data_IF_987075553524
#
_entry.id   IF_987075553524
#
_cell.length_a   1.000
_cell.length_b   1.000
_cell.length_c   1.000
_cell.angle_alpha   90.00
_cell.angle_beta   90.00
_cell.angle_gamma   90.00
#
_symmetry.space_group_name_H-M   'P 1'
#
loop_
_entity.id
_entity.type
_entity.pdbx_description
1 polymer ?
#
# COMPACT_ATOMS: atom_id res chain seq x y z
N UNK A 1 2.21 11.09 -6.46
CA UNK A 1 1.99 11.46 -5.21
C UNK A 1 1.24 12.64 -4.79
N UNK A 2 -0.21 12.83 -4.22
CA UNK A 2 -1.19 13.53 -4.32
C UNK A 2 -1.43 14.42 -2.74
N UNK A 3 -1.13 15.89 -2.69
CA UNK A 3 -0.90 16.72 -1.33
C UNK A 3 -2.61 17.15 -1.92
N UNK A 4 -3.63 17.14 -0.89
CA UNK A 4 -4.67 18.15 -0.56
C UNK A 4 -5.24 18.03 1.10
N UNK A 5 -5.05 19.36 1.03
CA UNK A 5 -5.76 19.72 2.40
C UNK A 5 -5.18 19.06 3.80
N UNK A 6 -3.90 19.02 3.82
CA UNK A 6 -2.46 18.86 4.99
C UNK A 6 -2.71 17.05 4.60
N UNK A 7 -3.55 16.26 3.58
CA UNK A 7 -3.00 14.84 3.43
C UNK A 7 -2.60 14.26 2.74
N UNK A 8 -1.81 13.68 2.84
CA UNK A 8 -1.01 13.28 1.34
C UNK A 8 -1.34 11.64 1.09
N UNK A 9 -1.49 11.45 -0.39
CA UNK A 9 -2.19 9.65 -0.89
C UNK A 9 -0.71 9.44 -1.97
N UNK A 10 -0.17 8.91 -1.97
CA UNK A 10 0.80 8.38 -2.21
C UNK A 10 -0.01 6.86 -3.09
N UNK A 11 0.22 6.90 -4.41
CA UNK A 11 -0.16 5.78 -5.22
C UNK A 11 0.77 5.48 -6.38
N UNK A 12 1.09 4.50 -5.67
CA UNK A 12 2.30 2.94 -6.83
C UNK A 12 2.40 3.45 -7.81
N UNK A 13 0.89 2.86 -8.69
CA UNK A 13 1.00 2.58 -9.86
C UNK A 13 1.16 1.36 -10.41
N UNK A 14 1.55 0.67 -11.29
CA UNK A 14 2.26 -0.68 -11.71
C UNK A 14 3.73 -0.24 -11.75
N UNK A 15 4.20 -0.68 -10.55
CA UNK A 15 5.87 -1.21 -9.96
C UNK A 15 5.90 -2.16 -9.06
N UNK A 16 7.31 -2.53 -9.23
CA UNK A 16 8.10 -2.76 -7.97
C UNK A 16 8.76 -2.08 -7.05
N UNK A 17 9.19 -3.23 -5.87
CA UNK A 17 9.92 -2.45 -4.78
C UNK A 17 10.79 -2.04 -5.14
N UNK A 18 11.03 -0.42 -5.40
CA UNK A 18 12.13 0.41 -5.66
C UNK A 18 12.98 0.72 -4.44
N UNK A 19 14.22 1.26 -4.61
CA UNK A 19 15.07 2.14 -3.28
C UNK A 19 14.45 3.50 -2.82
N UNK A 20 13.87 3.85 -4.13
CA UNK A 20 13.43 5.83 -3.66
C UNK A 20 11.64 5.42 -2.47
N UNK A 21 11.04 4.28 -2.98
CA UNK A 21 10.28 4.64 -2.12
C UNK A 21 10.69 4.25 0.09
N UNK A 22 11.53 4.01 0.06
CA UNK A 22 12.36 4.13 1.54
C UNK A 22 12.68 5.93 1.32
N UNK A 23 12.27 6.65 -0.01
CA UNK A 23 13.29 8.42 1.05
C UNK A 23 11.23 8.56 1.33
N UNK A 24 10.66 8.08 0.99
CA UNK A 24 9.28 9.06 1.54
C UNK A 24 8.59 8.88 2.57
N UNK A 25 8.11 9.63 3.20
CA UNK A 25 8.23 10.26 4.32
C UNK A 25 6.66 10.98 4.36
N UNK A 26 5.84 10.42 5.87
CA UNK A 26 4.77 11.69 6.08
C UNK A 26 3.38 10.90 5.33
N UNK A 27 2.88 9.96 4.30
CA UNK A 27 1.86 9.38 3.89
C UNK A 27 0.99 8.76 4.94
N UNK A 28 -0.22 9.52 4.84
CA UNK A 28 -1.57 9.36 5.38
C UNK A 28 -2.01 7.97 4.69
N UNK A 29 -1.79 8.09 3.49
CA UNK A 29 -2.74 6.81 2.67
C UNK A 29 -1.44 6.10 1.50
N UNK A 30 -1.12 5.09 1.81
CA UNK A 30 -0.64 4.16 0.51
C UNK A 30 -1.35 3.46 -0.50
N UNK A 31 -1.42 3.38 -1.78
CA UNK A 31 -1.61 2.32 -2.76
C UNK A 31 -0.63 1.95 -3.25
N UNK A 32 -0.78 0.38 -2.89
CA UNK A 32 0.00 -0.13 -3.19
C UNK A 32 0.14 -2.15 -4.26
N UNK A 33 0.41 -2.20 -5.80
CA UNK A 33 -0.18 -3.55 -6.11
C UNK A 33 0.45 -4.49 -5.48
N UNK A 34 -0.29 -5.54 -5.56
CA UNK A 34 0.30 -6.81 -4.61
C UNK A 34 0.32 -8.06 -6.22
N UNK A 35 0.20 -7.80 -7.33
CA UNK A 35 -0.62 -8.94 -7.90
C UNK A 35 0.70 -10.11 -8.56
N UNK A 36 1.74 -9.88 -8.38
CA UNK A 36 3.23 -10.48 -8.70
C UNK A 36 3.58 -10.83 -10.12
N UNK A 37 2.89 -10.61 -11.08
CA UNK A 37 2.94 -10.85 -12.45
C UNK A 37 3.52 -9.97 -12.89
N UNK A 38 3.06 -8.64 -12.66
CA UNK A 38 3.76 -7.12 -13.80
C UNK A 38 4.02 -6.06 -12.56
N UNK A 39 3.93 -6.37 -11.58
CA UNK A 39 4.46 -5.70 -9.97
C UNK A 39 4.34 -6.29 -8.83
N UNK A 40 4.71 -6.13 -7.78
CA UNK A 40 5.35 -6.32 -6.34
C UNK A 40 4.32 -7.78 -6.48
N UNK A 41 4.79 -8.64 -5.97
CA UNK A 41 4.06 -9.85 -4.98
C UNK A 41 4.10 -9.39 -3.55
N UNK A 42 3.30 -10.15 -3.26
CA UNK A 42 2.97 -10.17 -1.24
C UNK A 42 3.76 -9.82 -0.90
N UNK A 43 5.15 -10.24 -0.84
CA UNK A 43 6.38 -10.27 -0.06
C UNK A 43 6.81 -8.93 -0.15
N UNK A 44 7.11 -8.69 -1.92
CA UNK A 44 7.93 -7.27 -2.19
C UNK A 44 7.09 -6.03 -1.49
N UNK A 45 5.30 -6.34 -1.40
CA UNK A 45 4.44 -5.16 -1.49
C UNK A 45 4.68 -4.87 0.05
N UNK A 46 5.04 -6.07 0.92
CA UNK A 46 4.99 -5.76 2.60
C UNK A 46 6.32 -5.08 2.58
N UNK A 47 7.52 -5.71 2.24
CA UNK A 47 8.57 -4.92 2.35
C UNK A 47 8.56 -2.99 2.02
N UNK A 48 7.56 -2.99 0.70
CA UNK A 48 7.31 -1.37 0.27
C UNK A 48 6.44 -0.74 1.26
N UNK A 49 5.19 -1.76 2.14
CA UNK A 49 4.39 -0.82 2.91
C UNK A 49 5.31 -0.32 4.20
N UNK A 50 6.13 -1.50 4.96
CA UNK A 50 7.26 -1.17 6.20
C UNK A 50 8.40 -0.05 5.41
N UNK A 51 8.88 0.10 4.17
CA UNK A 51 9.45 0.72 3.75
C UNK A 51 8.89 2.40 3.78
N UNK A 52 7.88 2.58 3.25
CA UNK A 52 7.27 3.70 3.32
C UNK A 52 6.21 4.31 4.40
N UNK A 53 6.09 3.35 5.30
CA UNK A 53 5.24 3.41 6.71
C UNK A 53 4.35 4.82 6.90
N UNK A 54 3.00 4.32 5.50
CA UNK A 54 1.77 5.04 5.37
C UNK A 54 1.38 5.03 6.93
N UNK A 55 -0.18 5.48 7.10
CA UNK A 55 -0.82 5.32 8.34
C UNK A 55 -1.81 4.34 8.01
N UNK A 56 -2.01 4.47 6.47
CA UNK A 56 -2.86 3.70 6.15
C UNK A 56 -2.15 3.05 4.85
N UNK A 57 -2.37 1.71 4.26
CA UNK A 57 -2.01 0.71 3.46
C UNK A 57 -3.23 0.32 2.90
N UNK A 58 -3.66 0.54 1.28
CA UNK A 58 -4.84 -0.66 0.12
C UNK A 58 -4.32 -0.74 -1.06
N UNK A 59 -4.04 -2.33 -0.24
CA UNK A 59 -3.73 -3.13 -1.59
C UNK A 59 -4.60 -2.48 -2.88
N UNK A 60 -3.89 -2.70 -3.67
CA UNK A 60 -4.74 -2.62 -5.20
C UNK A 60 -3.88 -3.32 -6.43
N UNK A 61 -4.66 -3.89 -7.49
CA UNK A 61 -3.52 -4.69 -8.66
C UNK A 61 -3.47 -5.95 -7.99
N UNK A 62 -4.30 -6.38 -7.68
CA UNK A 62 -4.00 -7.67 -7.05
C UNK A 62 -4.32 -8.88 -7.89
N UNK A 63 -4.42 -8.97 -9.27
CA UNK A 63 -4.79 -10.11 -9.51
C UNK A 63 -5.77 -11.39 -9.08
N UNK A 64 -4.59 -12.39 -8.82
CA UNK A 64 -4.68 -13.74 -7.95
C UNK A 64 -4.28 -13.53 -6.75
N UNK A 65 -3.50 -12.42 -6.03
CA UNK A 65 -3.21 -12.38 -4.79
C UNK A 65 -4.55 -11.99 -3.84
N UNK A 66 -3.98 -12.54 -2.67
CA UNK A 66 -5.53 -12.21 -1.25
C UNK A 66 -4.80 -11.62 -0.99
N UNK A 67 -5.75 -10.14 -0.90
CA UNK A 67 -5.63 -9.02 0.15
C UNK A 67 -5.53 -9.25 1.50
N UNK A 68 -6.15 -10.22 1.90
CA UNK A 68 -6.33 -10.36 3.37
C UNK A 68 -4.46 -10.96 4.15
N UNK A 69 -3.91 -11.89 2.67
CA UNK A 69 -2.81 -12.31 3.09
C UNK A 69 -1.44 -11.07 3.36
N UNK A 70 -1.48 -10.03 2.50
CA UNK A 70 -1.18 -9.04 2.69
C UNK A 70 -1.58 -8.11 4.23
N UNK A 71 -2.32 -8.39 4.16
CA UNK A 71 -3.38 -7.57 5.85
C UNK A 71 -2.44 -8.13 6.71
N UNK A 72 -2.40 -9.36 7.10
CA UNK A 72 -2.12 -10.09 7.69
C UNK A 72 -0.34 -9.88 8.36
N UNK A 73 0.17 -10.21 7.11
CA UNK A 73 1.40 -10.27 6.91
C UNK A 73 2.23 -8.68 6.99
N UNK A 74 1.32 -7.19 7.27
CA UNK A 74 1.80 -6.09 7.11
C UNK A 74 1.57 -5.60 8.89
N UNK A 75 0.43 -6.06 9.37
CA UNK A 75 0.18 -5.83 10.15
C UNK A 75 0.89 -6.64 11.63
N UNK A 76 1.58 -7.74 10.92
CA UNK A 76 1.55 -8.46 12.16
C UNK A 76 3.58 -8.02 12.20
N UNK A 77 3.70 -7.11 11.57
CA UNK A 77 5.25 -6.58 11.52
C UNK A 77 5.34 -4.90 11.33
N UNK A 78 4.15 -4.09 11.86
CA UNK A 78 3.93 -2.91 11.94
C UNK A 78 2.62 -2.53 12.63
N UNK A 79 2.92 -0.94 13.09
CA UNK A 79 1.84 -0.60 13.47
C UNK A 79 0.52 0.65 12.12
N UNK A 80 1.41 -0.34 10.88
CA UNK A 80 0.49 0.31 9.70
C UNK A 80 -1.10 -0.44 9.56
N UNK A 81 -2.02 0.56 9.47
CA UNK A 81 -3.49 -0.32 9.00
C UNK A 81 -3.50 -0.28 7.56
N UNK A 82 -3.85 -1.84 7.53
CA UNK A 82 -4.21 -2.28 6.07
C UNK A 82 -5.78 -2.35 5.84
N UNK A 83 -6.28 -1.48 4.94
CA UNK A 83 -7.95 -1.42 4.48
C UNK A 83 -7.73 -1.94 3.22
N UNK A 84 -8.43 -3.31 3.18
CA UNK A 84 -8.74 -4.24 1.58
C UNK A 84 -10.09 -3.54 1.43
N UNK A 85 -9.57 -3.01 0.02
CA UNK A 85 -11.02 -2.42 -0.33
C UNK A 85 -11.44 -3.37 -1.42
N UNK A 86 -13.44 -3.40 -1.75
CA UNK A 86 -13.43 -3.97 -3.02
C UNK A 86 -13.87 -3.04 -3.87
N UNK A 87 -14.09 -3.64 -4.84
CA UNK A 87 -14.44 -2.75 -6.26
C UNK A 87 -15.62 -2.15 -5.48
N UNK A 88 -15.47 -1.07 -5.88
CA UNK A 88 -17.02 0.04 -5.00
C UNK A 88 -17.27 1.03 -3.91
N UNK A 89 -16.10 -0.05 -3.21
CA UNK A 89 -16.04 0.61 -1.63
C UNK A 89 -15.01 1.78 -1.68
N UNK A 90 -15.41 2.95 -0.83
CA UNK A 90 -14.18 3.78 -0.03
C UNK A 90 -14.07 4.12 0.67
N UNK A 91 -12.88 4.32 0.81
CA UNK A 91 -12.31 4.65 2.11
C UNK A 91 -12.20 6.62 2.58
N UNK A 92 -12.57 6.68 3.64
CA UNK A 92 -12.54 8.17 4.36
C UNK A 92 -11.75 8.86 4.61
N UNK A 93 -10.67 9.17 4.35
CA UNK A 93 -9.63 9.63 4.88
C UNK A 93 -10.10 10.89 6.05
N UNK A 94 -9.79 10.74 7.61
CA UNK A 94 -9.86 11.62 8.24
C UNK A 94 -9.30 12.42 8.56
#
# INVERSE_FOLDING_TARGET
>A
MITLNGKTIYHAGDTDFIPEMKELSDMDVALLPIGGTFTMDIQEAVEAAIAIKPKVVIPMHNFKSDPKEFKDKVEARSDITVVPLKIGEVYHLK
#
